data_IF_392404298569
#
_entry.id   IF_392404298569
#
_cell.length_a   1.000
_cell.length_b   1.000
_cell.length_c   1.000
_cell.angle_alpha   90.00
_cell.angle_beta   90.00
_cell.angle_gamma   90.00
#
_symmetry.space_group_name_H-M   'P 1'
#
loop_
_entity.id
_entity.type
_entity.pdbx_description
1 polymer ?
#
# COMPACT_ATOMS: atom_id res chain seq x y z
N UNK A 1 8.15 36.12 12.78
CA UNK A 1 8.05 35.71 13.38
C UNK A 1 7.39 35.45 14.88
N UNK A 2 6.14 34.47 15.58
CA UNK A 2 5.60 34.81 16.58
C UNK A 2 6.84 34.38 17.80
N UNK A 3 7.60 33.44 17.33
CA UNK A 3 8.80 33.18 18.77
C UNK A 3 10.05 33.42 18.53
N UNK A 4 10.33 34.44 19.24
CA UNK A 4 11.49 35.32 19.26
C UNK A 4 12.76 34.58 19.91
N UNK A 5 12.28 33.71 21.10
CA UNK A 5 13.39 33.14 21.33
C UNK A 5 13.45 31.53 20.85
N UNK A 6 15.00 31.21 21.18
CA UNK A 6 15.89 29.69 20.75
C UNK A 6 14.91 28.55 21.46
N UNK A 7 14.56 28.86 22.72
CA UNK A 7 13.67 27.55 23.12
C UNK A 7 12.07 27.65 23.05
N UNK A 8 11.51 28.51 22.12
CA UNK A 8 10.23 28.83 22.18
C UNK A 8 10.39 28.05 20.81
N UNK A 9 11.09 28.25 19.44
CA UNK A 9 11.72 27.67 18.23
C UNK A 9 11.92 26.30 18.55
N UNK A 10 12.90 25.81 19.28
CA UNK A 10 13.25 24.28 19.24
C UNK A 10 11.92 23.73 19.77
N UNK A 11 10.67 24.51 20.81
CA UNK A 11 9.75 23.55 21.32
C UNK A 11 8.91 23.17 20.13
N UNK A 12 8.46 24.09 19.53
CA UNK A 12 7.57 24.72 17.92
C UNK A 12 7.60 23.50 16.93
N UNK A 13 9.15 23.11 16.90
CA UNK A 13 9.45 22.51 16.24
C UNK A 13 9.59 20.97 16.21
N UNK A 14 9.75 20.72 17.82
CA UNK A 14 9.22 19.38 18.36
C UNK A 14 8.17 19.43 18.27
N UNK A 15 7.22 20.28 18.39
CA UNK A 15 5.66 19.63 18.38
C UNK A 15 5.40 19.27 17.02
N UNK A 16 5.59 20.10 15.76
CA UNK A 16 5.57 19.99 14.13
C UNK A 16 6.23 18.48 14.53
N UNK A 17 7.78 18.48 14.50
CA UNK A 17 7.97 16.90 14.37
C UNK A 17 7.23 15.23 14.86
N UNK A 18 6.73 16.11 16.50
CA UNK A 18 5.39 14.81 16.99
C UNK A 18 3.87 14.53 15.67
N UNK A 19 3.45 15.77 16.05
CA UNK A 19 2.72 16.33 14.74
C UNK A 19 2.71 15.22 13.36
N UNK A 20 3.80 15.47 12.78
CA UNK A 20 4.01 15.04 11.61
C UNK A 20 3.95 13.54 11.77
N UNK A 21 4.60 12.65 12.86
CA UNK A 21 4.67 11.58 12.73
C UNK A 21 3.31 10.90 13.68
N UNK A 22 2.17 11.50 14.25
CA UNK A 22 1.32 11.23 13.98
C UNK A 22 0.43 11.26 13.30
N UNK A 23 0.73 12.55 12.07
CA UNK A 23 -0.32 12.39 10.74
C UNK A 23 0.22 10.99 10.04
N UNK A 24 1.73 10.77 10.12
CA UNK A 24 1.84 9.69 9.49
C UNK A 24 1.46 8.47 10.09
N UNK A 25 1.58 8.05 11.25
CA UNK A 25 0.45 6.77 12.22
C UNK A 25 -0.90 7.18 11.58
N UNK A 26 -1.43 7.82 10.70
CA UNK A 26 -2.77 8.25 10.70
C UNK A 26 -3.74 8.98 11.60
N UNK A 27 -2.84 9.50 12.58
CA UNK A 27 -3.85 10.25 13.53
C UNK A 27 -3.89 11.50 13.10
N UNK A 28 -5.44 11.90 13.05
CA UNK A 28 -5.93 13.19 12.14
C UNK A 28 -6.18 14.36 13.16
N UNK A 29 -6.08 13.66 14.36
CA UNK A 29 -6.70 15.20 15.65
C UNK A 29 -6.19 14.31 17.00
N UNK A 30 -6.10 15.60 17.95
CA UNK A 30 -5.67 14.88 19.11
C UNK A 30 -6.18 16.38 19.83
N UNK A 31 -6.56 16.12 21.40
CA UNK A 31 -6.78 16.96 22.34
C UNK A 31 -5.49 17.59 22.90
N UNK A 32 -5.16 19.11 22.36
CA UNK A 32 -4.39 19.25 22.70
C UNK A 32 -3.78 19.47 24.50
N UNK A 33 -5.02 20.12 24.92
CA UNK A 33 -4.80 20.29 26.31
C UNK A 33 -4.25 19.24 26.84
N UNK A 34 -5.09 17.74 27.39
CA UNK A 34 -4.51 16.84 28.10
C UNK A 34 -2.99 16.03 27.19
N UNK A 35 -2.73 16.48 26.13
CA UNK A 35 -1.59 16.28 25.58
C UNK A 35 -0.45 16.88 25.79
N UNK A 36 -0.53 18.16 26.44
CA UNK A 36 0.26 19.20 26.89
C UNK A 36 0.53 19.24 28.19
N UNK A 37 -0.38 18.57 29.11
CA UNK A 37 -0.14 18.01 30.16
C UNK A 37 0.19 16.73 30.76
N UNK A 38 0.02 15.79 29.73
CA UNK A 38 1.17 14.79 29.50
C UNK A 38 2.77 15.01 28.97
N UNK A 39 3.15 16.22 28.50
CA UNK A 39 4.57 16.66 28.11
C UNK A 39 4.97 17.33 29.57
N UNK A 40 4.18 18.04 30.23
CA UNK A 40 4.52 19.12 30.96
C UNK A 40 4.71 18.49 32.21
N UNK A 41 3.80 16.72 32.65
CA UNK A 41 4.13 15.79 34.04
C UNK A 41 5.09 15.17 33.46
N UNK A 42 5.79 14.90 32.25
CA UNK A 42 6.87 14.35 31.79
C UNK A 42 8.30 15.35 32.04
N UNK A 43 8.07 16.17 31.93
CA UNK A 43 9.23 16.88 32.10
C UNK A 43 9.58 17.46 33.60
N UNK A 44 8.95 17.73 34.32
CA UNK A 44 8.67 18.48 35.21
C UNK A 44 8.77 16.74 36.43
N UNK A 45 8.80 15.89 36.06
CA UNK A 45 8.84 14.37 37.03
C UNK A 45 7.64 14.25 37.58
N UNK A 46 6.32 15.02 37.66
CA UNK A 46 4.95 14.48 38.09
C UNK A 46 4.52 13.19 38.02
N UNK A 47 3.86 12.73 38.50
CA UNK A 47 3.47 11.52 38.20
C UNK A 47 2.04 11.23 37.62
N UNK A 48 2.07 10.69 36.09
CA UNK A 48 1.18 10.64 35.30
C UNK A 48 0.09 10.22 35.69
N UNK A 49 -1.09 10.37 35.15
CA UNK A 49 -2.35 9.89 35.87
C UNK A 49 -3.16 8.86 35.22
N UNK A 50 -2.05 8.28 34.34
CA UNK A 50 -2.25 6.92 33.99
C UNK A 50 -1.30 6.24 34.12
N UNK A 51 -1.36 5.12 34.28
CA UNK A 51 -0.37 3.89 34.28
C UNK A 51 0.04 3.50 33.22
N UNK A 52 1.52 3.04 32.87
CA UNK A 52 2.24 2.60 31.67
C UNK A 52 1.35 1.92 31.23
N UNK A 53 0.26 0.50 32.01
CA UNK A 53 0.15 -0.25 31.15
C UNK A 53 -1.41 0.09 30.82
N UNK A 54 -1.98 1.09 31.57
CA UNK A 54 -3.32 1.87 30.42
C UNK A 54 -3.29 2.39 29.62
N UNK A 55 -1.73 3.41 29.62
CA UNK A 55 -1.96 4.13 28.26
C UNK A 55 -1.80 3.06 27.00
N UNK A 56 -0.60 1.95 27.39
CA UNK A 56 -0.29 0.88 26.33
C UNK A 56 -2.02 0.47 25.88
N UNK A 57 -2.59 0.37 26.74
CA UNK A 57 -3.81 -0.74 26.51
C UNK A 57 -4.75 0.18 25.49
N UNK A 58 -4.85 1.57 26.21
CA UNK A 58 -5.54 2.00 25.21
C UNK A 58 -5.13 3.01 24.04
N UNK A 59 -4.12 2.77 24.01
CA UNK A 59 -3.02 3.25 22.30
C UNK A 59 -3.36 1.83 21.80
N UNK A 60 -3.40 0.87 22.03
CA UNK A 60 -3.37 -0.07 21.58
C UNK A 60 -4.97 -0.39 20.64
N UNK A 61 -6.16 -0.18 21.69
CA UNK A 61 -7.39 0.16 21.43
C UNK A 61 -7.53 1.28 20.31
N UNK A 62 -7.12 2.34 20.50
CA UNK A 62 -7.02 3.26 19.15
C UNK A 62 -6.40 2.95 18.13
N UNK A 63 -5.24 2.45 18.16
CA UNK A 63 -4.76 2.25 16.67
C UNK A 63 -5.26 0.79 16.14
N UNK A 64 -5.79 -0.16 16.82
CA UNK A 64 -6.48 -1.12 16.09
C UNK A 64 -7.41 -0.95 15.54
N UNK A 65 -8.39 -0.02 16.16
CA UNK A 65 -9.30 0.74 15.48
C UNK A 65 -9.37 1.82 14.58
N UNK A 66 -8.28 1.97 14.76
CA UNK A 66 -7.47 2.99 13.21
C UNK A 66 -7.42 2.53 11.95
N UNK A 67 -6.48 1.06 12.05
CA UNK A 67 -6.46 0.04 11.23
C UNK A 67 -7.66 -0.41 10.31
N UNK A 68 -8.68 -1.13 11.63
CA UNK A 68 -9.78 -1.51 11.01
C UNK A 68 -10.50 -0.76 10.26
N UNK A 69 -10.73 0.71 10.24
CA UNK A 69 -11.51 1.37 10.18
C UNK A 69 -10.28 2.25 8.07
N UNK A 70 -9.26 1.71 8.43
CA UNK A 70 -8.73 2.15 7.35
C UNK A 70 -8.64 0.94 6.63
N UNK A 71 -8.77 -0.59 6.80
CA UNK A 71 -9.36 -1.86 5.94
C UNK A 71 -10.36 -1.63 5.48
N UNK A 72 -11.24 -1.18 6.40
CA UNK A 72 -12.85 -1.20 5.62
C UNK A 72 -12.82 -0.37 4.76
N UNK A 73 -12.31 1.10 4.71
CA UNK A 73 -11.61 1.89 3.52
C UNK A 73 -11.51 1.35 2.16
N UNK A 74 -10.02 0.39 2.16
CA UNK A 74 -9.28 -0.12 1.32
C UNK A 74 -10.39 -1.34 0.90
N UNK A 75 -11.22 -2.02 1.00
CA UNK A 75 -11.87 -2.95 0.98
C UNK A 75 -13.32 -2.07 -0.03
N UNK A 76 -13.55 -1.34 0.84
CA UNK A 76 -14.68 0.01 -0.19
C UNK A 76 -14.23 0.60 -1.36
N UNK A 77 -13.08 0.91 -1.28
CA UNK A 77 -12.44 2.05 -2.28
C UNK A 77 -11.98 0.59 -3.40
N UNK A 78 -10.98 -0.35 -2.90
CA UNK A 78 -11.13 -1.36 -3.97
C UNK A 78 -12.09 -2.09 -4.59
N UNK A 79 -12.92 -2.38 -4.03
CA UNK A 79 -14.18 -3.33 -4.75
C UNK A 79 -15.02 -1.54 -5.57
N UNK A 80 -15.12 -0.83 -4.77
CA UNK A 80 -15.58 0.14 -6.08
C UNK A 80 -14.66 0.67 -7.30
N UNK A 81 -13.63 0.78 -7.62
CA UNK A 81 -12.85 0.77 -8.21
C UNK A 81 -12.49 -0.45 -9.53
N UNK A 82 -12.73 -1.55 -9.02
CA UNK A 82 -12.72 -2.67 -10.06
C UNK A 82 -14.00 -2.95 -10.26
N UNK A 83 -15.47 -2.55 -9.79
CA UNK A 83 -16.97 -2.72 -10.43
C UNK A 83 -16.59 -1.40 -11.30
N UNK A 84 -16.29 -0.65 -11.64
CA UNK A 84 -16.19 0.89 -12.80
C UNK A 84 -15.29 0.29 -13.23
N UNK A 85 -13.84 -0.55 -12.81
CA UNK A 85 -13.49 -0.35 -13.92
C UNK A 85 -13.49 -1.90 -15.27
N UNK A 86 -14.23 -2.62 -14.77
CA UNK A 86 -14.79 -3.77 -15.05
C UNK A 86 -15.51 -3.40 -16.17
N UNK A 87 -16.44 -2.51 -16.14
CA UNK A 87 -17.43 -1.56 -17.35
C UNK A 87 -16.66 -0.87 -18.13
N UNK A 88 -15.39 -0.48 -18.22
CA UNK A 88 -13.94 0.41 -18.94
C UNK A 88 -14.47 -0.89 -20.60
N UNK A 89 -14.02 -0.26 -21.65
CA UNK A 89 -14.01 -0.76 -22.74
C UNK A 89 -12.24 -1.23 -22.58
N UNK A 90 -12.46 -2.44 -23.32
CA UNK A 90 -10.53 -3.39 -23.46
C UNK A 90 -10.91 -3.99 -21.78
N UNK A 91 -11.26 -3.90 -20.83
CA UNK A 91 -11.06 -5.09 -19.73
C UNK A 91 -11.97 -5.40 -19.80
N UNK A 92 -10.73 -6.93 -19.34
CA UNK A 92 -11.41 -8.18 -19.17
C UNK A 92 -11.60 -8.88 -17.99
N UNK A 93 -12.91 -9.41 -16.86
CA UNK A 93 -12.61 -9.98 -15.76
C UNK A 93 -12.52 -11.35 -15.77
N UNK A 94 -11.78 -11.87 -15.17
CA UNK A 94 -12.03 -13.24 -15.22
C UNK A 94 -12.52 -14.31 -13.44
N UNK A 95 -12.96 -15.10 -13.54
CA UNK A 95 -14.01 -15.71 -12.58
C UNK A 95 -13.21 -15.27 -11.35
N UNK A 96 -11.83 -15.44 -11.01
CA UNK A 96 -11.27 -15.17 -9.31
C UNK A 96 -11.28 -13.89 -9.09
N UNK A 97 -11.23 -13.09 -10.47
CA UNK A 97 -11.80 -11.26 -9.78
C UNK A 97 -10.44 -10.70 -10.03
N UNK A 98 -9.69 -11.13 -10.62
CA UNK A 98 -8.32 -10.59 -11.67
C UNK A 98 -9.23 -9.98 -12.84
N UNK A 99 -9.01 -8.35 -13.18
CA UNK A 99 -9.50 -7.81 -14.79
C UNK A 99 -7.81 -7.33 -14.81
N UNK A 100 -7.66 -7.43 -16.16
CA UNK A 100 -6.29 -6.99 -17.49
C UNK A 100 -7.24 -6.11 -18.23
N UNK A 101 -6.44 -5.68 -19.09
CA UNK A 101 -6.34 -4.72 -20.58
C UNK A 101 -5.14 -5.16 -21.36
N UNK A 102 -5.76 -5.83 -22.21
CA UNK A 102 -4.06 -5.77 -22.71
C UNK A 102 -3.91 -4.13 -24.18
N UNK A 103 -2.45 -4.09 -23.51
CA UNK A 103 -1.85 -2.83 -23.76
C UNK A 103 -1.59 -2.66 -25.34
N UNK A 104 -0.67 -3.96 -25.63
CA UNK A 104 0.27 -4.49 -26.29
C UNK A 104 0.04 -6.23 -26.58
N UNK A 105 -0.49 -6.55 -27.85
CA UNK A 105 -0.60 -7.99 -27.83
C UNK A 105 0.57 -8.74 -28.30
N UNK A 106 1.04 -9.82 -27.25
CA UNK A 106 2.24 -10.48 -27.95
C UNK A 106 1.62 -11.38 -29.03
N UNK A 107 2.83 -12.02 -29.36
CA UNK A 107 2.56 -13.48 -30.41
C UNK A 107 3.22 -14.52 -29.71
N UNK A 108 4.14 -15.09 -29.18
CA UNK A 108 5.16 -15.80 -28.67
C UNK A 108 4.24 -16.99 -27.74
N UNK A 109 4.84 -17.87 -27.05
CA UNK A 109 4.38 -18.70 -26.38
C UNK A 109 3.84 -18.21 -24.73
N UNK A 110 2.81 -18.80 -24.43
CA UNK A 110 2.14 -18.35 -23.14
C UNK A 110 3.44 -19.17 -21.85
N UNK A 111 3.99 -18.80 -20.69
CA UNK A 111 4.31 -19.13 -19.73
C UNK A 111 3.62 -20.22 -18.70
N UNK A 112 4.34 -21.28 -18.44
CA UNK A 112 4.04 -22.50 -17.42
C UNK A 112 3.87 -21.79 -16.13
N UNK A 113 3.32 -22.57 -15.17
CA UNK A 113 3.55 -22.38 -13.45
C UNK A 113 5.21 -22.74 -13.10
N UNK A 114 5.70 -23.28 -13.77
CA UNK A 114 6.89 -24.30 -13.61
C UNK A 114 8.13 -23.07 -14.44
N UNK A 115 7.46 -22.29 -15.23
CA UNK A 115 8.62 -21.25 -15.80
C UNK A 115 9.34 -20.20 -14.63
N UNK A 116 10.15 -19.70 -15.73
CA UNK A 116 10.23 -18.40 -15.03
C UNK A 116 10.54 -17.47 -16.51
N UNK A 117 10.51 -16.19 -15.71
CA UNK A 117 9.92 -14.88 -16.78
C UNK A 117 10.61 -14.16 -16.40
N UNK A 118 11.29 -13.12 -17.43
CA UNK A 118 11.85 -12.00 -17.11
C UNK A 118 10.86 -10.77 -17.98
N UNK A 119 10.65 -9.82 -16.86
CA UNK A 119 9.52 -8.88 -17.39
C UNK A 119 10.02 -7.54 -17.09
N UNK A 120 9.72 -6.54 -17.19
CA UNK A 120 9.26 -4.73 -16.71
C UNK A 120 8.09 -4.46 -15.80
N UNK A 121 7.66 -3.94 -15.05
CA UNK A 121 6.85 -3.74 -14.69
C UNK A 121 6.53 -2.36 -13.61
N UNK A 122 5.59 -2.45 -13.80
CA UNK A 122 5.19 -1.03 -12.78
C UNK A 122 4.41 -0.91 -11.79
N UNK A 123 3.73 -0.96 -10.73
CA UNK A 123 3.15 -1.79 -9.93
C UNK A 123 2.65 0.06 -9.09
N UNK A 124 1.43 0.05 -8.91
CA UNK A 124 1.26 1.29 -8.28
C UNK A 124 -0.25 0.92 -7.39
N UNK A 125 -0.76 1.60 -6.22
CA UNK A 125 -1.67 1.72 -6.10
C UNK A 125 -3.31 2.31 -6.71
N UNK A 126 -4.53 2.03 -6.73
CA UNK A 126 -5.62 2.54 -7.19
C UNK A 126 -5.43 4.35 -7.03
N UNK A 127 -4.70 5.11 -6.05
CA UNK A 127 -4.19 6.43 -6.20
C UNK A 127 -3.00 6.79 -7.18
N UNK A 128 -2.32 6.12 -7.48
CA UNK A 128 -1.54 6.48 -8.42
C UNK A 128 -0.06 6.44 -7.55
N UNK A 129 -0.16 5.97 -6.69
CA UNK A 129 1.25 5.99 -5.78
C UNK A 129 2.24 4.59 -6.22
N UNK A 130 3.60 4.86 -6.91
CA UNK A 130 3.80 3.49 -7.09
C UNK A 130 4.95 2.78 -5.91
N UNK A 131 4.97 1.74 -5.60
CA UNK A 131 5.09 1.17 -4.52
C UNK A 131 6.38 0.16 -5.20
N UNK A 132 6.58 -0.17 -6.20
CA UNK A 132 7.83 -0.90 -7.16
C UNK A 132 7.81 -0.68 -8.34
N UNK A 133 8.97 -0.70 -8.76
CA UNK A 133 8.94 -0.46 -10.81
C UNK A 133 10.35 -0.94 -11.36
N UNK A 134 10.58 -1.78 -11.74
CA UNK A 134 11.58 -1.85 -12.64
C UNK A 134 11.77 -1.01 -13.95
N UNK A 135 10.99 -0.39 -13.78
CA UNK A 135 10.90 0.44 -15.07
C UNK A 135 12.16 1.97 -14.67
N UNK A 136 11.06 2.05 -13.93
CA UNK A 136 12.01 3.25 -12.80
C UNK A 136 13.54 2.68 -12.38
N UNK A 137 14.07 1.32 -12.37
CA UNK A 137 15.70 1.05 -12.29
C UNK A 137 16.03 0.93 -13.87
N UNK A 138 15.61 1.02 -14.05
CA UNK A 138 15.78 0.76 -15.46
C UNK A 138 16.43 -0.86 -16.02
N UNK A 139 15.89 -1.72 -15.31
CA UNK A 139 16.73 -3.01 -15.47
C UNK A 139 15.07 -4.01 -14.83
N UNK A 140 14.78 -4.74 -16.11
CA UNK A 140 14.04 -6.16 -15.93
C UNK A 140 14.39 -6.98 -14.75
N UNK A 141 13.31 -7.19 -14.34
CA UNK A 141 13.14 -8.44 -12.94
C UNK A 141 12.58 -9.99 -13.32
N UNK A 142 13.65 -11.32 -13.05
CA UNK A 142 13.47 -12.38 -13.49
C UNK A 142 12.57 -12.95 -12.18
N UNK A 143 11.58 -13.78 -12.50
CA UNK A 143 10.56 -14.28 -11.53
C UNK A 143 10.46 -15.51 -11.74
N UNK A 144 10.12 -16.79 -10.96
CA UNK A 144 9.40 -17.98 -10.91
C UNK A 144 7.92 -17.36 -11.56
N UNK A 145 7.18 -18.16 -12.27
CA UNK A 145 6.25 -17.78 -12.18
C UNK A 145 4.97 -18.14 -10.89
N UNK A 146 4.95 -19.59 -10.05
CA UNK A 146 4.71 -19.64 -8.87
C UNK A 146 5.17 -18.89 -7.65
N UNK A 147 6.15 -17.91 -7.89
CA UNK A 147 6.99 -17.00 -6.66
C UNK A 147 6.53 -15.81 -6.48
N UNK A 148 5.14 -15.73 -7.33
CA UNK A 148 4.80 -13.91 -7.28
C UNK A 148 3.19 -13.96 -6.85
N UNK A 149 2.13 -12.91 -6.87
CA UNK A 149 1.19 -12.66 -6.18
C UNK A 149 0.40 -14.13 -6.73
N UNK A 150 -0.79 -14.10 -6.65
CA UNK A 150 -1.75 -15.10 -7.22
C UNK A 150 -2.56 -14.39 -8.42
N UNK A 151 -2.84 -13.16 -8.49
CA UNK A 151 -2.86 -12.82 -9.69
C UNK A 151 -1.71 -12.43 -10.83
N UNK A 152 -0.59 -12.51 -10.57
CA UNK A 152 0.22 -12.79 -11.69
C UNK A 152 0.74 -14.15 -11.43
N UNK A 153 0.50 -14.88 -10.77
CA UNK A 153 0.54 -16.39 -11.60
C UNK A 153 -0.63 -16.70 -12.88
N UNK A 154 -1.70 -16.59 -12.47
CA UNK A 154 -2.90 -16.11 -12.68
C UNK A 154 -2.71 -15.65 -14.38
N UNK A 155 -2.29 -13.64 -14.51
CA UNK A 155 -2.13 -13.12 -15.70
C UNK A 155 -0.68 -13.74 -16.64
N UNK A 156 0.32 -14.14 -15.62
CA UNK A 156 1.51 -14.72 -16.75
C UNK A 156 0.93 -16.09 -17.42
N UNK A 157 0.17 -17.17 -17.08
CA UNK A 157 -0.42 -18.07 -17.94
C UNK A 157 -1.43 -17.70 -18.65
N UNK A 158 -2.40 -16.65 -18.75
CA UNK A 158 -2.57 -15.95 -20.26
C UNK A 158 -2.10 -15.19 -20.60
N UNK A 159 -0.53 -15.11 -20.55
CA UNK A 159 -0.16 -13.42 -20.93
C UNK A 159 1.05 -14.57 -22.19
N UNK A 160 0.58 -14.14 -23.51
CA UNK A 160 1.53 -14.34 -24.97
C UNK A 160 2.70 -13.52 -24.84
N UNK A 161 4.28 -14.54 -24.69
CA UNK A 161 5.12 -13.86 -25.12
C UNK A 161 5.37 -12.24 -25.73
N UNK A 162 5.93 -11.21 -24.93
CA UNK A 162 5.75 -9.74 -25.97
C UNK A 162 4.72 -9.19 -25.94
N UNK A 163 3.86 -9.43 -24.95
CA UNK A 163 2.61 -8.97 -24.32
C UNK A 163 3.08 -7.80 -23.91
N UNK A 164 2.31 -6.44 -23.34
CA UNK A 164 1.72 -5.53 -22.38
C UNK A 164 1.01 -5.65 -22.33
N UNK A 165 0.70 -6.21 -20.75
CA UNK A 165 -0.62 -6.17 -19.98
C UNK A 165 -1.00 -4.91 -18.95
N UNK A 166 -2.14 -4.38 -18.53
CA UNK A 166 -2.55 -3.78 -17.44
C UNK A 166 -3.18 -4.59 -16.27
N UNK A 167 -2.41 -5.01 -15.31
CA UNK A 167 -3.39 -5.58 -14.02
C UNK A 167 -3.90 -5.19 -13.10
N UNK A 168 -5.58 -5.25 -12.83
CA UNK A 168 -6.23 -4.59 -11.70
C UNK A 168 -6.35 -6.21 -10.88
N UNK A 169 -5.69 -6.14 -9.83
CA UNK A 169 -5.48 -7.20 -8.76
C UNK A 169 -6.28 -7.20 -7.27
N UNK A 170 -7.44 -7.75 -7.36
CA UNK A 170 -7.86 -7.72 -5.93
C UNK A 170 -6.83 -8.24 -4.69
N UNK A 171 -7.02 -7.68 -3.61
CA UNK A 171 -6.30 -7.71 -2.74
C UNK A 171 -6.29 -8.68 -1.98
N UNK A 172 -7.36 -9.90 -2.36
CA UNK A 172 -7.07 -11.39 -2.14
C UNK A 172 -6.56 -11.96 -3.11
N UNK A 173 -6.12 -11.86 -4.47
CA UNK A 173 -5.19 -12.05 -5.05
C UNK A 173 -3.89 -11.61 -5.37
N UNK A 174 -3.37 -10.38 -4.26
CA UNK A 174 -2.25 -9.96 -3.79
C UNK A 174 -1.66 -10.00 -2.14
N UNK A 175 -1.94 -8.95 -1.65
CA UNK A 175 -1.53 -9.18 -0.35
C UNK A 175 -2.14 -9.33 0.61
N UNK A 176 -3.38 -9.43 0.68
CA UNK A 176 -4.71 -8.98 1.30
C UNK A 176 -4.95 -8.82 2.72
N UNK A 177 -5.49 -9.23 3.91
CA UNK A 177 -5.36 -8.14 4.89
C UNK A 177 -3.89 -7.78 6.13
N UNK A 178 -3.13 -8.46 5.35
CA UNK A 178 -1.70 -8.19 6.40
C UNK A 178 -1.06 -6.98 4.88
N UNK A 179 -0.96 -6.78 4.34
CA UNK A 179 -0.71 -6.08 2.84
C UNK A 179 1.25 -6.26 2.85
N UNK A 180 1.92 -5.42 2.16
CA UNK A 180 3.27 -5.34 2.30
C UNK A 180 4.18 -4.55 2.23
N UNK A 181 5.31 -4.30 3.11
CA UNK A 181 6.20 -3.13 3.47
C UNK A 181 5.33 -2.17 4.04
N UNK A 182 5.60 -1.09 3.32
CA UNK A 182 5.34 0.68 4.15
C UNK A 182 4.27 0.75 3.42
N UNK A 183 3.93 0.25 2.21
CA UNK A 183 3.35 1.33 1.21
C UNK A 183 1.84 0.66 0.76
N UNK A 184 2.48 -1.58 0.79
CA UNK A 184 0.81 -1.67 0.49
C UNK A 184 0.29 -1.95 2.03
N UNK A 185 -0.93 -1.25 2.17
CA UNK A 185 -1.95 -1.84 3.00
C UNK A 185 -3.01 -2.88 3.07
N UNK A 186 -2.93 -3.00 4.91
CA UNK A 186 -4.43 -4.18 4.32
C UNK A 186 -5.82 -3.59 3.35
N UNK A 187 -6.21 -5.38 2.50
CA UNK A 187 -6.94 -4.80 1.58
C UNK A 187 -6.95 -4.22 0.32
N UNK A 188 -5.60 -3.62 0.24
CA UNK A 188 -5.26 -3.21 -0.87
C UNK A 188 -5.38 -3.86 -2.57
N UNK A 189 -5.75 -3.30 -3.11
CA UNK A 189 -6.36 -3.20 -4.69
C UNK A 189 -4.69 -2.71 -4.98
N UNK A 190 -4.50 -3.36 -5.91
CA UNK A 190 -2.86 -2.49 -6.90
C UNK A 190 -3.60 -2.85 -8.04
N UNK A 191 -2.76 -1.97 -8.73
CA UNK A 191 -2.04 -1.88 -10.66
C UNK A 191 -1.27 -2.01 -10.73
N UNK A 192 -1.18 -2.86 -11.78
CA UNK A 192 0.85 -3.33 -12.63
C UNK A 192 0.39 -3.13 -14.16
N UNK A 193 0.88 -2.18 -14.77
CA UNK A 193 2.15 -3.01 -16.11
C UNK A 193 2.91 -3.52 -16.09
N UNK A 194 2.42 -4.62 -17.04
CA UNK A 194 3.38 -5.59 -16.77
C UNK A 194 3.97 -5.86 -18.33
N UNK A 195 5.15 -6.11 -19.06
CA UNK A 195 5.84 -6.75 -20.28
C UNK A 195 6.66 -8.00 -20.00
N UNK A 196 6.15 -8.57 -20.56
CA UNK A 196 6.80 -9.95 -20.64
C UNK A 196 7.75 -10.14 -22.20
N UNK A 197 8.53 -10.44 -21.73
CA UNK A 197 10.16 -9.93 -22.29
C UNK A 197 10.77 -11.19 -22.60
N UNK A 198 10.87 -12.46 -21.68
CA UNK A 198 11.52 -13.24 -22.11
C UNK A 198 10.99 -14.56 -21.16
N UNK A 199 10.81 -16.12 -21.70
CA UNK A 199 10.09 -17.07 -21.34
C UNK A 199 12.10 -17.85 -20.54
N UNK A 200 12.38 -17.89 -19.20
CA UNK A 200 13.88 -18.36 -19.15
C UNK A 200 14.06 -19.67 -18.64
#
# INVERSE_FOLDING_TARGET
>A
MKYTEEQDKVSYCLGLSIASNLLTSGVKTISVEPFMEALDAAFNGKMPELSPEEANAILQEFFGKLQEEQAGKAVEAGSKFLEENSKKEGVVSLESGLQYEIITEGNGNTPKGTDSVKCHYHGTLIDGTVFDSSVRRGEPAVFPVNGVIKGWIEALQLMPLGSKWKLYVPSDLAYGAQGAGNLIGPHTTLIFEVELLEIV
#
